data_IF_439471730130
#
_entry.id   IF_439471730130
#
_cell.length_a   1.000
_cell.length_b   1.000
_cell.length_c   1.000
_cell.angle_alpha   90.00
_cell.angle_beta   90.00
_cell.angle_gamma   90.00
#
_symmetry.space_group_name_H-M   'P 1'
#
loop_
_entity.id
_entity.type
_entity.pdbx_description
1 polymer ?
#
# COMPACT_ATOMS: atom_id res chain seq x y z
N UNK A 1 -20.63 -3.05 7.35
CA UNK A 1 -19.32 -3.47 8.19
C UNK A 1 -20.02 -4.95 8.29
N UNK A 2 -20.04 -6.34 7.74
CA UNK A 2 -20.13 -6.93 7.90
C UNK A 2 -19.79 -7.86 8.79
N UNK A 3 -18.71 -7.41 10.00
CA UNK A 3 -18.21 -7.75 11.58
C UNK A 3 -19.27 -7.29 12.10
N UNK A 4 -20.29 -6.16 11.94
CA UNK A 4 -21.23 -5.62 12.89
C UNK A 4 -22.54 -6.39 12.44
N UNK A 5 -22.54 -6.75 11.17
CA UNK A 5 -24.06 -7.44 11.01
C UNK A 5 -24.36 -9.21 11.93
N UNK A 6 -22.76 -9.72 11.35
CA UNK A 6 -22.36 -10.94 12.29
C UNK A 6 -22.44 -10.81 13.46
N UNK A 7 -22.33 -9.67 14.41
CA UNK A 7 -22.15 -9.30 16.15
C UNK A 7 -23.47 -9.17 16.01
N UNK A 8 -24.81 -8.91 15.08
CA UNK A 8 -25.89 -8.37 15.32
C UNK A 8 -26.73 -9.78 15.37
N UNK A 9 -26.05 -10.51 14.72
CA UNK A 9 -27.18 -11.72 14.44
C UNK A 9 -26.73 -12.91 15.98
N UNK A 10 -25.51 -12.75 16.17
CA UNK A 10 -25.25 -13.51 17.54
C UNK A 10 -26.14 -12.92 18.70
N UNK A 11 -25.61 -11.61 18.34
CA UNK A 11 -27.00 -10.60 19.27
C UNK A 11 -28.24 -11.03 19.62
N UNK A 12 -28.90 -11.51 18.82
CA UNK A 12 -29.94 -11.83 17.96
C UNK A 12 -30.43 -12.84 18.03
N UNK A 13 -29.25 -14.14 18.26
CA UNK A 13 -29.45 -15.91 18.58
C UNK A 13 -30.27 -16.08 17.47
N UNK A 14 -29.53 -15.52 16.55
CA UNK A 14 -29.26 -16.56 14.71
C UNK A 14 -28.72 -17.24 14.38
N UNK A 15 -27.36 -17.07 15.31
CA UNK A 15 -26.02 -17.55 15.20
C UNK A 15 -25.27 -17.81 16.39
N UNK A 16 -24.46 -18.83 16.32
CA UNK A 16 -24.05 -19.12 17.91
C UNK A 16 -22.23 -18.35 17.64
N UNK A 17 -21.87 -17.91 18.46
CA UNK A 17 -20.39 -17.45 18.86
C UNK A 17 -19.28 -18.42 18.52
N UNK A 18 -19.85 -19.38 18.11
CA UNK A 18 -18.52 -20.38 18.06
C UNK A 18 -18.44 -20.25 16.45
N UNK A 19 -19.75 -20.58 15.49
CA UNK A 19 -20.37 -19.95 14.05
C UNK A 19 -19.72 -18.54 13.96
N UNK A 20 -19.93 -17.79 14.64
CA UNK A 20 -19.66 -16.20 14.26
C UNK A 20 -18.10 -16.01 14.19
N UNK A 21 -17.23 -16.69 14.94
CA UNK A 21 -16.11 -16.68 15.19
C UNK A 21 -15.46 -17.98 14.03
N UNK A 22 -16.19 -18.96 13.64
CA UNK A 22 -15.30 -19.10 12.52
C UNK A 22 -15.67 -18.60 11.06
N UNK A 23 -16.85 -17.81 11.40
CA UNK A 23 -17.14 -16.90 10.11
C UNK A 23 -15.37 -16.37 9.87
N UNK A 24 -15.45 -15.54 11.37
CA UNK A 24 -14.24 -14.25 11.32
C UNK A 24 -12.56 -15.31 10.95
N UNK A 25 -12.89 -16.41 11.61
CA UNK A 25 -11.53 -17.06 10.84
C UNK A 25 -11.70 -17.30 9.26
N UNK A 26 -12.61 -18.09 8.78
CA UNK A 26 -12.75 -18.91 8.06
C UNK A 26 -12.64 -17.86 6.48
N UNK A 27 -13.35 -16.39 6.53
CA UNK A 27 -13.16 -15.67 5.23
C UNK A 27 -12.32 -14.44 5.21
N UNK A 28 -11.24 -14.65 5.89
CA UNK A 28 -10.12 -13.90 5.60
C UNK A 28 -9.51 -13.38 4.33
N UNK A 29 -9.60 -14.53 3.68
CA UNK A 29 -9.57 -14.56 2.03
C UNK A 29 -9.69 -15.16 0.86
N UNK A 30 -9.82 -14.60 -0.15
CA UNK A 30 -10.36 -15.57 -1.47
C UNK A 30 -8.94 -16.63 -2.06
N UNK A 31 -9.30 -17.33 -2.31
CA UNK A 31 -8.57 -18.24 -3.02
C UNK A 31 -8.21 -18.25 -4.50
N UNK A 32 -7.64 -17.42 -4.98
CA UNK A 32 -7.67 -17.22 -6.74
C UNK A 32 -6.77 -18.84 -7.32
N UNK A 33 -6.27 -19.44 -6.66
CA UNK A 33 -4.99 -20.73 -6.89
C UNK A 33 -4.03 -20.10 -7.08
N UNK A 34 -4.02 -19.06 -7.32
CA UNK A 34 -1.93 -18.65 -7.74
C UNK A 34 -1.84 -17.36 -6.42
N UNK A 35 -3.02 -17.10 -5.79
CA UNK A 35 -2.92 -15.86 -5.11
C UNK A 35 -3.80 -16.10 -3.68
N UNK A 36 -3.45 -15.45 -2.62
CA UNK A 36 -4.55 -15.42 -1.60
C UNK A 36 -5.06 -14.22 -0.69
N UNK A 37 -5.94 -12.86 -1.33
CA UNK A 37 -6.00 -12.01 -0.98
C UNK A 37 -6.60 -11.70 0.21
N UNK A 38 -5.83 -10.74 1.43
CA UNK A 38 -5.78 -10.88 2.52
C UNK A 38 -7.25 -9.70 2.71
N UNK A 39 -8.52 -9.59 2.92
CA UNK A 39 -9.55 -8.24 3.01
C UNK A 39 -9.35 -8.17 4.57
N UNK A 40 -9.09 -8.34 5.81
CA UNK A 40 -8.84 -8.02 7.13
C UNK A 40 -7.53 -7.21 7.24
N UNK A 41 -6.10 -7.41 6.41
CA UNK A 41 -5.42 -6.88 6.80
C UNK A 41 -5.65 -5.47 7.18
N UNK A 42 -6.66 -4.96 6.68
CA UNK A 42 -6.87 -3.15 7.04
C UNK A 42 -7.34 -3.31 8.52
N UNK A 43 -8.10 -4.08 9.07
CA UNK A 43 -9.02 -3.75 10.20
C UNK A 43 -8.25 -4.45 11.13
N UNK A 44 -7.13 -5.29 10.85
CA UNK A 44 -6.48 -5.86 12.14
C UNK A 44 -4.43 -4.98 12.14
N UNK A 45 -4.14 -4.57 10.83
CA UNK A 45 -3.18 -4.01 11.17
C UNK A 45 -3.07 -2.20 10.43
N UNK A 46 -4.39 -1.81 10.69
CA UNK A 46 -4.82 -0.22 9.88
C UNK A 46 -4.52 0.02 8.21
N UNK A 47 -3.84 -0.72 7.64
CA UNK A 47 -3.65 -0.64 6.33
C UNK A 47 -3.80 -1.18 5.67
N UNK A 48 -4.51 -1.43 3.90
CA UNK A 48 -4.96 -2.55 3.15
C UNK A 48 -3.57 -3.04 2.59
N UNK A 49 -3.68 -4.45 1.92
CA UNK A 49 -2.77 -5.21 1.89
C UNK A 49 -2.58 -4.43 0.73
N UNK A 50 -1.21 -5.23 0.46
CA UNK A 50 -0.22 -4.28 -0.82
C UNK A 50 0.17 -5.44 -1.60
N UNK A 51 0.18 -5.46 -3.60
CA UNK A 51 0.25 -5.71 -3.91
C UNK A 51 2.12 -6.04 -4.21
N UNK A 52 2.74 -6.79 -4.15
CA UNK A 52 4.04 -7.33 -4.76
C UNK A 52 4.36 -7.60 -5.81
N UNK A 53 4.71 -6.80 -6.92
CA UNK A 53 4.14 -7.25 -8.29
C UNK A 53 5.56 -7.63 -9.03
N UNK A 54 6.47 -7.87 -8.40
CA UNK A 54 7.78 -9.12 -8.20
C UNK A 54 7.49 -9.72 -8.98
N UNK A 55 7.15 -10.88 -10.14
CA UNK A 55 7.09 -12.17 -10.11
C UNK A 55 6.04 -12.55 -10.50
N UNK A 56 4.94 -11.42 -10.40
CA UNK A 56 3.80 -12.04 -10.78
C UNK A 56 3.30 -11.27 -12.40
N UNK A 57 2.79 -11.98 -13.16
CA UNK A 57 2.24 -11.47 -14.52
C UNK A 57 1.10 -10.33 -13.91
N UNK A 58 0.94 -9.94 -14.95
CA UNK A 58 -0.17 -8.73 -15.25
C UNK A 58 -1.66 -8.84 -14.99
N UNK A 59 -1.75 -10.31 -15.97
CA UNK A 59 -2.99 -10.75 -15.45
C UNK A 59 -3.07 -11.50 -14.41
N UNK A 60 -2.24 -11.91 -13.22
CA UNK A 60 -2.57 -12.03 -11.73
C UNK A 60 -2.85 -10.64 -11.38
N UNK A 61 -1.95 -9.69 -11.30
CA UNK A 61 -2.23 -8.60 -10.67
C UNK A 61 -3.93 -7.83 -10.79
N UNK A 62 -3.72 -8.23 -12.44
CA UNK A 62 -5.57 -7.65 -12.49
C UNK A 62 -6.53 -8.69 -11.77
N UNK A 63 -6.10 -10.04 -11.50
CA UNK A 63 -7.32 -10.36 -11.11
C UNK A 63 -7.16 -10.06 -9.55
N UNK A 64 -6.06 -10.35 -8.74
CA UNK A 64 -5.69 -9.25 -7.46
C UNK A 64 -6.68 -8.48 -7.40
N UNK A 65 -5.99 -7.53 -8.08
CA UNK A 65 -6.64 -6.02 -8.01
C UNK A 65 -8.59 -5.91 -8.55
N UNK A 66 -8.85 -6.62 -8.97
CA UNK A 66 -10.80 -6.81 -9.62
C UNK A 66 -11.30 -7.39 -7.91
N UNK A 67 -10.70 -8.60 -7.30
CA UNK A 67 -10.58 -9.33 -6.32
C UNK A 67 -10.83 -8.23 -5.46
N UNK A 68 -9.91 -7.78 -4.80
CA UNK A 68 -9.73 -6.66 -4.23
C UNK A 68 -11.02 -5.40 -4.21
N UNK A 69 -11.66 -4.96 -5.32
CA UNK A 69 -12.00 -4.20 -5.73
C UNK A 69 -13.57 -4.74 -5.13
N UNK A 70 -13.75 -5.80 -5.34
CA UNK A 70 -15.15 -6.82 -5.11
C UNK A 70 -15.38 -7.06 -3.98
N UNK A 71 -14.22 -6.81 -2.82
CA UNK A 71 -14.31 -6.80 -1.50
C UNK A 71 -14.27 -5.05 -1.01
N UNK A 72 -14.39 -4.47 -1.59
CA UNK A 72 -14.67 -3.29 -0.84
C UNK A 72 -13.02 -2.62 -1.11
N UNK A 73 -11.77 -2.54 -1.41
CA UNK A 73 -10.76 -1.94 -1.46
C UNK A 73 -10.94 -1.46 -2.69
N UNK A 74 -10.93 -0.27 -2.57
CA UNK A 74 -10.65 0.42 -3.90
C UNK A 74 -9.31 1.36 -4.18
N UNK A 75 -8.17 1.58 -3.20
CA UNK A 75 -7.16 2.10 -3.35
C UNK A 75 -6.34 1.00 -3.04
N UNK A 76 -5.47 0.77 -4.07
CA UNK A 76 -4.27 -0.76 -4.34
C UNK A 76 -3.29 -0.22 -4.63
N UNK A 77 -1.98 -0.09 -3.69
CA UNK A 77 -0.72 -0.13 -3.67
C UNK A 77 -0.16 -1.41 -4.76
N UNK A 78 0.53 -1.21 -6.18
CA UNK A 78 1.22 -2.10 -6.19
C UNK A 78 2.76 -1.76 -6.59
N UNK A 79 3.42 -2.53 -5.82
CA UNK A 79 5.19 -2.23 -5.73
C UNK A 79 5.93 -2.86 -6.80
N UNK A 80 7.01 -2.44 -6.95
CA UNK A 80 8.15 -3.45 -8.08
C UNK A 80 7.30 -3.94 -8.97
N UNK A 81 6.25 -2.91 -10.14
CA UNK A 81 5.85 -3.27 -10.71
C UNK A 81 6.73 -2.59 -12.06
N UNK A 82 7.14 -3.04 -13.23
CA UNK A 82 7.45 -3.19 -13.95
C UNK A 82 6.78 -2.29 -15.32
N UNK A 83 7.04 -1.35 -15.89
CA UNK A 83 6.33 0.12 -16.97
C UNK A 83 5.82 -1.17 -17.97
N UNK A 84 6.05 -2.61 -18.47
CA UNK A 84 5.48 -3.39 -19.61
C UNK A 84 4.25 -3.98 -18.66
N UNK A 85 4.33 -4.20 -17.48
CA UNK A 85 3.25 -4.88 -16.67
C UNK A 85 1.97 -3.63 -16.53
N UNK A 86 2.69 -2.47 -16.31
CA UNK A 86 1.86 -1.00 -15.47
C UNK A 86 0.97 -0.87 -16.82
N UNK A 87 2.00 -0.77 -18.22
CA UNK A 87 0.70 -0.64 -19.50
C UNK A 87 -0.25 -1.75 -19.87
N UNK A 88 0.23 -3.04 -19.61
CA UNK A 88 -0.85 -3.76 -20.00
C UNK A 88 -1.85 -4.01 -18.82
N UNK A 89 -1.95 -3.46 -17.37
CA UNK A 89 -2.95 -3.52 -16.16
C UNK A 89 -3.72 -2.15 -16.59
N UNK A 90 -2.98 -1.32 -17.34
CA UNK A 90 -3.76 -0.14 -17.33
C UNK A 90 -4.79 0.31 -18.74
N UNK A 91 -5.10 -0.84 -19.40
CA UNK A 91 -5.60 -1.20 -20.66
C UNK A 91 -7.17 -1.47 -20.17
N UNK A 92 -6.90 -2.44 -18.48
CA UNK A 92 -7.96 -3.09 -18.15
C UNK A 92 -8.82 -2.38 -16.86
N UNK A 93 -7.36 -2.03 -16.28
CA UNK A 93 -7.99 -0.80 -14.68
C UNK A 93 -7.17 0.31 -15.15
N UNK A 94 -7.73 1.41 -14.85
CA UNK A 94 -7.12 2.54 -15.10
C UNK A 94 -5.89 2.75 -13.70
N UNK A 95 -4.75 2.83 -14.10
CA UNK A 95 -3.46 3.15 -12.79
C UNK A 95 -2.61 3.73 -13.26
N UNK A 96 -2.89 4.89 -12.21
CA UNK A 96 -1.50 5.77 -12.16
C UNK A 96 -0.09 5.10 -11.95
N UNK A 97 1.16 5.41 -12.50
CA UNK A 97 2.25 4.45 -12.59
C UNK A 97 3.52 5.65 -12.67
N UNK A 98 4.15 5.67 -11.67
CA UNK A 98 5.14 6.25 -11.10
C UNK A 98 6.60 5.56 -11.40
N UNK A 99 6.80 5.68 -12.39
CA UNK A 99 8.19 4.78 -13.51
C UNK A 99 9.33 4.97 -12.43
N UNK A 100 9.58 5.90 -11.99
CA UNK A 100 11.21 5.92 -11.01
C UNK A 100 10.60 5.10 -9.72
N UNK A 101 10.09 4.98 -9.29
CA UNK A 101 9.45 4.10 -8.29
C UNK A 101 9.02 2.41 -8.11
N UNK A 102 8.92 2.33 -9.78
CA UNK A 102 7.92 0.99 -9.96
C UNK A 102 6.88 0.81 -9.48
N UNK A 103 5.89 1.83 -9.18
CA UNK A 103 4.88 2.07 -8.23
C UNK A 103 3.72 1.88 -9.19
N UNK A 104 2.25 1.37 -9.08
CA UNK A 104 1.21 1.55 -9.68
C UNK A 104 0.33 1.62 -8.79
N UNK A 105 -0.45 2.69 -8.86
CA UNK A 105 -1.67 3.17 -7.49
C UNK A 105 -2.82 2.80 -8.87
N UNK A 106 -3.79 2.12 -8.27
CA UNK A 106 -5.60 1.76 -8.47
C UNK A 106 -6.18 2.83 -7.58
N UNK A 107 -6.89 3.33 -8.42
CA UNK A 107 -7.87 4.46 -6.95
C UNK A 107 -7.13 5.70 -7.02
N UNK A 108 -7.43 6.11 -5.44
CA UNK A 108 -6.68 7.61 -5.38
C UNK A 108 -5.62 7.37 -3.98
N UNK A 109 -4.67 8.68 -3.86
CA UNK A 109 -3.91 9.06 -3.07
C UNK A 109 -4.81 9.19 -1.75
N UNK A 110 -5.15 9.43 -0.56
CA UNK A 110 -5.35 9.70 0.50
C UNK A 110 -5.02 11.33 0.28
N UNK A 111 -6.48 11.77 0.75
CA UNK A 111 -6.47 13.55 0.47
C UNK A 111 -6.16 14.11 1.65
N UNK A 112 -6.20 13.14 2.76
CA UNK A 112 -5.75 13.61 4.63
C UNK A 112 -4.45 12.95 4.60
N UNK A 113 -3.53 13.61 4.97
CA UNK A 113 -2.38 13.40 5.53
C UNK A 113 -1.76 13.75 6.57
N UNK A 114 -0.77 12.89 7.08
CA UNK A 114 -0.28 13.22 8.70
C UNK A 114 0.72 12.89 9.20
N UNK A 115 1.35 13.96 9.81
CA UNK A 115 2.96 13.43 10.48
C UNK A 115 3.81 14.03 9.27
N UNK A 116 5.11 13.88 9.30
CA UNK A 116 6.38 14.33 8.12
C UNK A 116 7.47 13.08 8.62
N UNK A 117 7.40 12.06 7.26
CA UNK A 117 8.61 11.23 7.02
C UNK A 117 9.44 12.45 5.99
N UNK A 118 10.59 11.95 6.68
CA UNK A 118 11.79 12.68 5.81
C UNK A 118 12.45 10.82 5.28
N UNK A 119 12.79 10.99 3.29
CA UNK A 119 13.34 9.98 3.02
C UNK A 119 14.47 10.74 2.64
N UNK A 120 15.81 10.31 2.80
CA UNK A 120 17.27 10.93 2.28
C UNK A 120 17.94 10.11 1.61
N UNK A 121 18.82 9.81 0.94
CA UNK A 121 19.33 8.96 -0.06
C UNK A 121 21.12 9.90 -0.23
N UNK A 122 21.81 8.69 -0.10
CA UNK A 122 23.32 9.41 -0.06
C UNK A 122 23.61 9.54 -1.51
N UNK A 123 23.40 9.02 -2.48
CA UNK A 123 23.34 9.09 -3.58
C UNK A 123 22.15 9.18 -4.77
N UNK A 124 22.65 9.54 -5.38
CA UNK A 124 21.53 9.32 -6.96
C UNK A 124 20.78 8.14 -7.07
N UNK A 125 21.95 6.81 -7.23
CA UNK A 125 21.68 6.04 -7.77
C UNK A 125 20.67 5.08 -6.45
N UNK A 126 20.35 5.62 -5.40
CA UNK A 126 19.51 5.14 -4.16
C UNK A 126 18.02 5.94 -4.71
N UNK A 127 17.51 7.20 -5.11
CA UNK A 127 16.44 7.66 -5.78
C UNK A 127 15.35 6.63 -5.86
N UNK A 128 15.56 5.81 -6.51
CA UNK A 128 14.39 4.78 -6.83
C UNK A 128 13.50 4.20 -5.96
N UNK A 129 14.92 3.59 -5.00
CA UNK A 129 14.52 3.11 -3.92
C UNK A 129 13.53 3.93 -2.81
N UNK A 130 14.14 5.56 -2.35
CA UNK A 130 13.97 6.41 -1.80
C UNK A 130 12.25 6.45 -2.45
N UNK A 131 12.55 6.88 -4.04
CA UNK A 131 11.11 7.67 -4.39
C UNK A 131 9.60 5.55 -4.18
N UNK A 132 10.03 4.74 -3.93
CA UNK A 132 9.38 3.62 -3.55
C UNK A 132 8.66 4.07 -1.96
N UNK A 133 10.00 4.14 -1.14
CA UNK A 133 9.54 4.44 0.50
C UNK A 133 8.57 5.73 0.39
N UNK A 134 9.00 6.77 -0.11
CA UNK A 134 7.81 8.19 -0.38
C UNK A 134 6.66 7.91 -0.62
N UNK A 135 6.49 7.17 -1.92
CA UNK A 135 5.16 7.05 -2.57
C UNK A 135 4.22 6.03 -1.73
N UNK A 136 4.71 5.41 -1.15
CA UNK A 136 4.15 3.92 -0.18
C UNK A 136 3.72 4.55 0.76
N UNK A 137 4.56 5.57 2.10
CA UNK A 137 4.15 6.51 2.83
C UNK A 137 2.98 7.72 2.53
N UNK A 138 3.09 7.27 1.56
CA UNK A 138 1.87 8.96 1.40
C UNK A 138 0.94 7.69 0.67
N UNK A 139 0.88 6.71 0.20
CA UNK A 139 -0.37 5.88 0.05
C UNK A 139 -0.79 5.55 1.16
N UNK A 140 -0.23 5.90 2.75
CA UNK A 140 -0.49 5.15 3.62
C UNK A 140 -1.10 6.55 4.62
N UNK A 141 -1.08 7.31 4.02
CA UNK A 141 -1.76 8.39 4.69
C UNK A 141 -0.56 9.28 5.26
N UNK A 142 0.59 9.53 4.80
CA UNK A 142 1.59 10.14 5.67
C UNK A 142 2.02 11.59 4.67
N UNK A 143 2.40 12.70 5.34
CA UNK A 143 3.25 13.59 4.74
C UNK A 143 4.90 13.60 4.75
N UNK A 144 5.82 13.53 3.16
CA UNK A 144 6.94 13.05 3.25
C UNK A 144 7.93 14.48 2.20
N UNK A 145 8.95 14.10 2.85
CA UNK A 145 9.80 14.92 2.58
C UNK A 145 10.90 14.27 1.98
N UNK A 146 11.35 15.02 0.68
CA UNK A 146 12.46 13.69 -0.02
C UNK A 146 14.00 14.78 -0.19
N UNK A 147 14.99 14.04 0.63
CA UNK A 147 16.01 14.25 0.46
C UNK A 147 17.18 13.83 -0.03
N UNK A 148 17.68 14.28 -1.63
CA UNK A 148 18.14 13.44 -2.57
C UNK A 148 19.56 13.80 -2.57
N UNK A 149 20.53 13.26 -2.38
CA UNK A 149 21.74 13.33 -3.13
C UNK A 149 22.72 13.69 -1.73
N UNK A 150 22.31 13.56 -0.40
CA UNK A 150 22.52 14.23 0.76
C UNK A 150 23.82 13.48 1.20
N UNK A 151 24.39 12.58 0.76
CA UNK A 151 25.68 11.67 1.36
C UNK A 151 26.76 12.41 2.19
N UNK A 152 27.40 12.00 2.90
CA UNK A 152 28.21 12.37 3.91
C UNK A 152 29.68 12.79 3.32
N UNK A 153 29.88 12.37 2.28
CA UNK A 153 30.42 12.97 1.02
C UNK A 153 31.05 14.44 0.86
N UNK A 154 29.55 14.75 0.97
CA UNK A 154 29.07 16.24 0.90
C UNK A 154 28.39 16.76 2.15
N UNK A 155 28.87 16.72 3.22
CA UNK A 155 28.22 17.17 4.73
C UNK A 155 27.43 18.07 4.54
N UNK A 156 27.90 19.68 4.06
CA UNK A 156 27.14 20.66 3.51
C UNK A 156 25.24 20.32 3.07
N UNK A 157 25.64 19.58 2.06
CA UNK A 157 24.29 19.05 1.74
C UNK A 157 23.38 18.81 2.86
N UNK A 158 23.50 17.87 3.14
CA UNK A 158 22.79 17.10 4.31
C UNK A 158 22.69 18.52 5.46
N UNK A 159 23.30 19.36 5.96
CA UNK A 159 23.59 20.51 7.10
C UNK A 159 22.09 21.27 6.61
N UNK A 160 22.35 22.33 5.34
CA UNK A 160 21.20 22.70 4.82
C UNK A 160 19.64 22.17 5.20
N UNK A 161 19.87 20.87 5.35
CA UNK A 161 17.99 20.40 5.57
C UNK A 161 18.42 19.53 7.36
N UNK A 162 18.63 20.23 8.10
CA UNK A 162 18.89 19.68 9.30
C UNK A 162 17.32 20.38 10.27
N UNK A 163 16.71 21.70 9.99
CA UNK A 163 15.54 22.08 10.29
C UNK A 163 15.05 20.74 9.39
N UNK A 164 14.69 20.49 8.36
CA UNK A 164 13.99 19.13 7.77
C UNK A 164 13.92 18.06 8.82
N UNK A 165 14.95 17.51 9.02
CA UNK A 165 15.31 16.44 9.53
C UNK A 165 14.64 16.75 11.31
N UNK A 166 15.05 17.63 11.79
CA UNK A 166 14.78 17.67 13.18
C UNK A 166 13.17 17.68 13.37
N UNK A 167 12.30 18.14 12.67
CA UNK A 167 11.25 18.14 12.44
C UNK A 167 10.20 17.03 12.10
N UNK A 168 10.91 16.08 11.38
CA UNK A 168 10.95 14.63 11.16
C UNK A 168 9.79 13.89 11.96
N UNK A 169 8.99 13.31 11.79
CA UNK A 169 8.93 12.04 13.06
C UNK A 169 9.81 11.16 12.81
N UNK A 170 9.94 10.57 11.28
CA UNK A 170 11.38 9.06 11.43
C UNK A 170 11.79 9.97 9.79
N UNK A 171 13.06 9.31 9.99
CA UNK A 171 13.77 9.59 8.95
C UNK A 171 14.32 8.41 8.75
#
# INVERSE_FOLDING_TARGET
NEIRKLLQNVANGDISVDDALLHIKNEPFEDLGYAKPDFHRKSRQGVSEVIYGAGKTAEQIIGISKSFAEHGQKDILITRLDKAKAEKINKEIPLDYYDMANIGIIGSMPKERVGKIVIATGGTSDIPVAEEAAITAEMLGNNTARLYDVGVAGIHRLLTHTEEIMTARVV
#
